data_IF_565929399173
#
_entry.id   IF_565929399173
#
_cell.length_a   1.000
_cell.length_b   1.000
_cell.length_c   1.000
_cell.angle_alpha   90.00
_cell.angle_beta   90.00
_cell.angle_gamma   90.00
#
_symmetry.space_group_name_H-M   'P 1'
#
loop_
_entity.id
_entity.type
_entity.pdbx_description
1 polymer ?
#
# COMPACT_ATOMS: atom_id res chain seq x y z
N UNK A 1 35.23 28.89 -6.48
CA UNK A 1 35.14 28.42 -5.70
C UNK A 1 33.34 27.92 -5.89
N UNK A 2 33.13 27.05 -6.59
CA UNK A 2 31.73 26.38 -7.06
C UNK A 2 31.23 24.81 -6.59
N UNK A 3 32.38 24.27 -6.58
CA UNK A 3 32.44 22.88 -6.28
C UNK A 3 32.44 22.00 -5.47
N UNK A 4 31.94 23.11 -3.98
CA UNK A 4 31.46 22.51 -2.61
C UNK A 4 29.89 22.89 -2.43
N UNK A 5 29.30 23.85 -3.44
CA UNK A 5 28.17 24.02 -3.01
C UNK A 5 27.15 22.92 -4.19
N UNK A 6 28.11 22.77 -5.13
CA UNK A 6 27.46 21.31 -5.88
C UNK A 6 27.13 20.36 -4.83
N UNK A 7 28.08 20.23 -4.79
CA UNK A 7 28.29 18.61 -3.37
C UNK A 7 27.50 18.54 -2.39
N UNK A 8 26.91 19.58 -1.40
CA UNK A 8 26.37 19.83 -0.96
C UNK A 8 24.72 19.56 -1.20
N UNK A 9 24.68 20.44 -2.38
CA UNK A 9 22.87 20.34 -2.91
C UNK A 9 22.38 18.53 -2.97
N UNK A 10 23.06 18.12 -4.30
CA UNK A 10 23.57 17.03 -4.43
C UNK A 10 22.96 15.80 -3.46
N UNK A 11 23.46 15.72 -2.02
CA UNK A 11 23.41 14.93 -0.89
C UNK A 11 22.49 15.63 0.01
N UNK A 12 21.89 16.44 0.16
CA UNK A 12 20.72 17.15 1.02
C UNK A 12 19.66 16.43 -0.32
N UNK A 13 19.81 16.74 -1.34
CA UNK A 13 18.58 15.95 -2.42
C UNK A 13 18.46 14.32 -1.98
N UNK A 14 19.42 13.71 -1.93
CA UNK A 14 19.43 12.80 -1.77
C UNK A 14 19.04 11.84 -0.57
N UNK A 15 19.35 12.85 0.60
CA UNK A 15 18.84 12.43 1.61
C UNK A 15 17.55 12.70 2.03
N UNK A 16 16.80 13.62 1.48
CA UNK A 16 15.65 14.08 1.51
C UNK A 16 14.25 12.98 0.31
N UNK A 17 15.30 12.60 -0.52
CA UNK A 17 14.21 11.76 -1.38
C UNK A 17 14.07 10.26 -0.93
N UNK A 18 15.58 9.69 -0.19
CA UNK A 18 15.57 8.48 0.41
C UNK A 18 14.59 9.03 2.09
N UNK A 19 14.17 10.03 2.33
CA UNK A 19 13.56 9.69 3.84
C UNK A 19 12.22 9.76 2.85
N UNK A 20 11.23 10.32 2.06
CA UNK A 20 10.24 10.48 1.41
C UNK A 20 10.27 8.98 0.73
N UNK A 21 10.64 8.22 0.05
CA UNK A 21 10.76 7.03 -0.47
C UNK A 21 10.57 6.19 0.49
N UNK A 22 11.32 6.29 1.85
CA UNK A 22 11.22 5.18 2.50
C UNK A 22 9.98 5.60 3.63
N UNK A 23 9.61 6.21 3.78
CA UNK A 23 8.03 6.80 4.30
C UNK A 23 6.99 6.38 3.68
N UNK A 24 6.83 6.32 2.06
CA UNK A 24 6.01 5.97 1.21
C UNK A 24 5.97 4.85 1.34
N UNK A 25 7.42 3.35 0.81
CA UNK A 25 6.98 2.36 1.28
C UNK A 25 6.97 1.92 2.56
N UNK A 26 7.41 2.27 3.77
CA UNK A 26 6.40 2.28 5.11
C UNK A 26 5.05 2.62 5.27
N UNK A 27 4.73 3.11 4.88
CA UNK A 27 3.24 3.01 4.88
C UNK A 27 2.64 1.86 4.17
N UNK A 28 3.23 1.75 2.82
CA UNK A 28 2.34 0.86 1.47
C UNK A 28 2.54 -0.64 2.43
N UNK A 29 3.74 -0.84 3.40
CA UNK A 29 4.30 -2.49 4.08
C UNK A 29 3.02 -2.27 5.29
N UNK A 30 3.03 -1.09 5.82
CA UNK A 30 1.98 -1.09 7.10
C UNK A 30 0.76 -1.15 6.89
N UNK A 31 0.00 -1.26 5.62
CA UNK A 31 -1.26 -1.01 5.24
C UNK A 31 -1.67 -1.77 4.83
N UNK A 32 -0.60 -3.03 3.57
CA UNK A 32 -0.84 -4.14 3.76
C UNK A 32 -1.00 -5.54 4.97
N UNK A 33 -0.01 -4.95 5.53
CA UNK A 33 0.09 -5.79 6.87
C UNK A 33 -0.66 -6.01 7.80
N UNK A 34 -1.55 -4.87 8.13
CA UNK A 34 -3.04 -4.41 8.61
C UNK A 34 -3.81 -5.17 8.07
N UNK A 35 -4.35 -4.87 6.60
CA UNK A 35 -4.72 -5.74 5.73
C UNK A 35 -4.95 -6.99 5.99
N UNK A 36 -3.84 -7.64 5.67
CA UNK A 36 -3.71 -9.27 5.91
C UNK A 36 -4.04 -10.23 7.39
N UNK A 37 -3.68 -8.50 8.50
CA UNK A 37 -4.25 -9.39 9.71
C UNK A 37 -5.78 -9.24 9.79
N UNK A 38 -6.44 -8.53 9.14
CA UNK A 38 -7.89 -7.83 9.59
C UNK A 38 -8.76 -9.20 8.30
N UNK A 39 -8.33 -9.12 7.19
CA UNK A 39 -9.18 -10.14 6.36
C UNK A 39 -9.83 -11.18 6.82
N UNK A 40 -8.70 -12.02 7.43
CA UNK A 40 -9.12 -13.61 8.04
C UNK A 40 -10.07 -13.41 9.29
N UNK A 41 -9.70 -12.00 10.27
CA UNK A 41 -11.15 -11.83 11.03
C UNK A 41 -12.01 -11.54 10.99
N UNK A 42 -12.45 -10.78 9.82
CA UNK A 42 -13.36 -10.62 9.06
C UNK A 42 -14.63 -11.41 8.28
N UNK A 43 -13.85 -11.51 7.13
CA UNK A 43 -14.48 -12.41 5.97
C UNK A 43 -13.73 -14.08 6.14
N UNK A 44 -12.96 -14.89 7.19
CA UNK A 44 -12.28 -15.86 7.40
C UNK A 44 -11.29 -16.11 6.24
N UNK A 45 -11.13 -17.71 6.26
CA UNK A 45 -9.77 -17.93 5.33
C UNK A 45 -9.75 -17.23 4.11
N UNK A 46 -8.90 -16.27 3.51
CA UNK A 46 -8.66 -15.66 1.73
C UNK A 46 -7.51 -16.64 0.63
N UNK A 47 -8.04 -16.90 -0.15
CA UNK A 47 -7.36 -17.45 -0.87
C UNK A 47 -6.00 -16.92 -1.24
N UNK A 48 -4.89 -17.69 -1.54
CA UNK A 48 -3.35 -17.03 -1.99
C UNK A 48 -3.64 -15.96 -2.75
N UNK A 49 -4.47 -16.41 -4.16
CA UNK A 49 -4.17 -15.97 -4.68
C UNK A 49 -5.24 -14.02 -4.84
N UNK A 50 -5.86 -13.99 -4.20
CA UNK A 50 -5.98 -12.57 -3.75
C UNK A 50 -5.40 -12.12 -2.69
N UNK A 51 -4.90 -13.03 -1.84
CA UNK A 51 -3.34 -12.40 -1.13
C UNK A 51 -2.76 -11.37 -2.05
N UNK A 52 -2.04 -12.30 -3.27
CA UNK A 52 -1.24 -11.75 -4.45
C UNK A 52 -1.97 -10.80 -4.56
N UNK A 53 -3.08 -10.82 -5.46
CA UNK A 53 -3.33 -9.27 -5.79
C UNK A 53 -3.60 -8.61 -4.77
N UNK A 54 -3.82 -8.43 -3.70
CA UNK A 54 -3.94 -7.66 -2.26
C UNK A 54 -2.43 -6.18 -2.32
N UNK A 55 -1.62 -7.52 -2.85
CA UNK A 55 -0.11 -7.10 -2.41
C UNK A 55 0.54 -6.46 -3.27
N UNK A 56 -0.13 -6.24 -4.56
CA UNK A 56 0.25 -5.38 -5.79
C UNK A 56 -0.33 -3.93 -6.01
N UNK A 57 -1.65 -3.68 -4.87
CA UNK A 57 -2.13 -2.20 -4.99
C UNK A 57 -1.11 -1.64 -4.32
N UNK A 58 -1.67 0.07 -4.76
CA UNK A 58 -0.95 1.08 -4.43
C UNK A 58 -1.67 1.24 -3.05
N UNK A 59 -0.50 2.81 -2.31
CA UNK A 59 -0.53 2.56 -1.32
C UNK A 59 -2.38 3.21 -0.51
N UNK A 60 -2.94 3.81 -1.52
CA UNK A 60 -3.75 4.79 -2.34
C UNK A 60 -5.13 3.16 -2.19
N UNK A 61 -5.12 2.24 -3.04
CA UNK A 61 -5.99 1.21 -3.13
C UNK A 61 -6.10 0.71 -1.91
N UNK A 62 -4.99 0.42 -1.07
CA UNK A 62 -4.72 -0.16 0.38
C UNK A 62 -5.43 0.72 1.37
N UNK A 63 -5.27 1.63 1.52
CA UNK A 63 -6.59 2.53 2.17
C UNK A 63 -7.46 2.82 2.02
N UNK A 64 -8.06 2.61 0.70
CA UNK A 64 -9.60 2.24 0.02
C UNK A 64 -9.85 1.09 0.61
N UNK A 65 -9.08 -0.20 0.68
CA UNK A 65 -9.53 -1.23 1.39
C UNK A 65 -9.78 -1.47 2.20
N UNK A 66 -8.50 -0.85 2.96
CA UNK A 66 -9.17 -0.65 4.37
C UNK A 66 -10.28 -0.29 5.38
N UNK A 67 -10.68 0.85 4.44
CA UNK A 67 -11.69 1.24 5.01
C UNK A 67 -13.27 0.71 4.22
N UNK A 68 -13.42 0.03 3.36
CA UNK A 68 -13.84 -0.60 3.40
C UNK A 68 -14.23 -2.19 3.75
N UNK A 69 -13.26 -2.59 3.75
CA UNK A 69 -12.36 -3.83 5.00
C UNK A 69 -14.00 -3.74 5.82
N UNK A 70 -14.12 -2.70 6.46
CA UNK A 70 -14.84 -2.35 7.79
C UNK A 70 -16.50 -3.21 7.55
N UNK A 71 -16.72 -2.65 6.50
CA UNK A 71 -18.21 -3.17 5.85
C UNK A 71 -18.61 -4.57 5.23
N UNK A 72 -16.89 -5.51 4.83
CA UNK A 72 -17.31 -6.60 3.93
C UNK A 72 -18.21 -7.64 5.35
N UNK A 73 -18.66 -8.50 4.67
CA UNK A 73 -19.68 -9.83 5.33
C UNK A 73 -19.22 -11.16 4.77
N UNK A 74 -18.98 -11.02 3.69
CA UNK A 74 -17.99 -12.36 2.96
C UNK A 74 -16.96 -11.92 1.74
N UNK A 75 -16.63 -13.10 1.16
CA UNK A 75 -15.18 -12.93 0.29
C UNK A 75 -15.62 -12.93 -0.77
N UNK A 76 -16.98 -12.46 -1.35
CA UNK A 76 -17.57 -11.83 -2.26
C UNK A 76 -17.50 -10.22 -2.51
N UNK A 77 -18.07 -9.63 -1.37
CA UNK A 77 -17.61 -8.35 -1.17
C UNK A 77 -15.99 -8.00 -1.28
N UNK A 78 -14.92 -8.63 -0.87
CA UNK A 78 -13.59 -8.78 -1.36
C UNK A 78 -13.42 -8.74 -2.99
N UNK A 79 -13.99 -9.96 -3.36
CA UNK A 79 -13.68 -9.64 -4.96
C UNK A 79 -14.52 -9.06 -5.76
N UNK A 80 -15.58 -8.10 -5.46
CA UNK A 80 -16.25 -7.03 -6.09
C UNK A 80 -15.30 -5.80 -5.92
N UNK A 81 -14.90 -5.70 -4.62
CA UNK A 81 -14.39 -4.58 -4.20
C UNK A 81 -12.32 -4.16 -4.91
N UNK A 82 -12.14 -5.64 -4.86
CA UNK A 82 -10.78 -5.59 -6.24
C UNK A 82 -10.86 -5.29 -7.21
N UNK A 83 -11.90 -6.01 -8.32
CA UNK A 83 -13.00 -5.97 -9.42
C UNK A 83 -12.59 -4.59 -9.33
N UNK A 84 -13.46 -3.73 -8.77
CA UNK A 84 -13.81 -2.26 -9.00
C UNK A 84 -12.28 -1.50 -9.30
N UNK A 85 -11.91 -2.01 -8.05
CA UNK A 85 -10.04 -1.35 -8.23
C UNK A 85 -9.30 -1.87 -8.91
N UNK A 86 -9.48 -2.66 -9.67
CA UNK A 86 -8.56 -3.17 -10.61
C UNK A 86 -9.00 -2.18 -12.30
N UNK A 87 -10.38 -1.95 -12.29
CA UNK A 87 -10.90 -1.57 -13.25
C UNK A 87 -10.51 0.38 -13.33
N UNK A 88 -10.23 0.92 -12.18
CA UNK A 88 -9.82 2.36 -12.24
C UNK A 88 -8.45 2.45 -12.63
N UNK A 89 -8.01 1.68 -13.17
CA UNK A 89 -6.27 1.61 -14.04
C UNK A 89 -6.59 2.62 -15.21
#
# INVERSE_FOLDING_TARGET
>A
MSVMQIVTSWMEEGIEQGKQLGKEEGKQSEALSLIMRQLPKRIGAVNPSLQERIGQLSLTQLEDLAEALLDFSSVADLEAHLQRIGEEK
#
